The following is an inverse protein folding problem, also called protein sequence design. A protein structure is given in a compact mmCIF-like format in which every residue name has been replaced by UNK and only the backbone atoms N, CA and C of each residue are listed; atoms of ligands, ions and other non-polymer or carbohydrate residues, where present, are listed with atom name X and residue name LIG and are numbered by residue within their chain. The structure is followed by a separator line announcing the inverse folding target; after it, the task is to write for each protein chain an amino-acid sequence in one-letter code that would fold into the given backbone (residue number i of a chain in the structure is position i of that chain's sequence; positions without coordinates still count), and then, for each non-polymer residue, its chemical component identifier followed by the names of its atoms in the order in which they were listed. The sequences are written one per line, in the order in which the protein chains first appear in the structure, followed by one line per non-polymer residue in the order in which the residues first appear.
data_IF_684973461441
#
_entry.id   IF_684973461441
#
_cell.length_a   1.000
_cell.length_b   1.000
_cell.length_c   1.000
_cell.angle_alpha   90.00
_cell.angle_beta   90.00
_cell.angle_gamma   90.00
#
_symmetry.space_group_name_H-M   'P 1'
#
loop_
_entity.id
_entity.type
_entity.pdbx_description
1 polymer ?
#
# COMPACT_ATOMS: atom_id res chain seq x y z
N UNK A 1 -27.69 -8.75 20.27
CA UNK A 1 -26.23 -8.36 20.08
C UNK A 1 -25.66 -7.02 19.41
N UNK A 2 -26.31 -7.20 18.48
CA UNK A 2 -25.49 -5.94 17.40
C UNK A 2 -26.02 -4.58 17.62
N UNK A 3 -27.52 -4.57 18.14
CA UNK A 3 -28.11 -2.90 18.70
C UNK A 3 -27.45 -2.89 19.85
N UNK A 4 -27.18 -3.41 20.73
CA UNK A 4 -26.78 -3.21 22.21
C UNK A 4 -25.73 -2.97 21.74
N UNK A 5 -24.75 -3.09 21.18
CA UNK A 5 -22.87 -2.77 21.23
C UNK A 5 -23.68 -1.17 20.77
N UNK A 6 -24.28 -1.50 19.29
CA UNK A 6 -24.94 0.27 19.24
C UNK A 6 -24.66 1.50 19.89
N UNK A 7 -26.03 0.82 20.84
CA UNK A 7 -26.46 1.79 21.86
C UNK A 7 -25.30 2.09 22.92
N UNK A 8 -24.54 0.98 23.26
CA UNK A 8 -23.16 1.34 24.24
C UNK A 8 -22.45 2.02 23.76
N UNK A 9 -21.74 2.33 21.85
CA UNK A 9 -20.77 2.75 21.71
C UNK A 9 -21.38 4.41 21.66
N UNK A 10 -22.74 4.14 21.32
CA UNK A 10 -23.50 5.80 21.12
C UNK A 10 -23.99 6.23 22.57
N UNK A 11 -24.32 5.66 23.82
CA UNK A 11 -24.04 6.70 24.97
C UNK A 11 -22.52 6.54 25.69
N UNK A 12 -21.49 6.10 25.31
CA UNK A 12 -20.26 6.49 25.84
C UNK A 12 -19.68 7.69 24.94
N UNK A 13 -20.01 7.72 23.68
CA UNK A 13 -19.72 8.89 22.85
C UNK A 13 -20.60 9.92 22.99
N UNK A 14 -21.78 9.82 23.80
CA UNK A 14 -22.34 10.76 24.22
C UNK A 14 -21.73 11.83 25.52
N UNK A 15 -21.31 10.83 26.57
CA UNK A 15 -20.73 11.26 27.79
C UNK A 15 -19.58 11.70 27.77
N UNK A 16 -18.45 11.31 26.87
CA UNK A 16 -17.54 11.72 26.64
C UNK A 16 -17.60 13.58 26.06
N UNK A 17 -18.22 13.41 25.37
CA UNK A 17 -18.66 15.10 24.22
C UNK A 17 -19.36 15.73 25.76
N UNK A 18 -20.22 15.58 26.00
CA UNK A 18 -20.81 16.65 27.67
C UNK A 18 -20.18 16.62 28.83
N UNK A 19 -18.91 15.38 28.72
CA UNK A 19 -18.25 16.16 29.55
C UNK A 19 -16.40 16.97 29.24
N UNK A 20 -16.69 16.74 28.30
CA UNK A 20 -15.50 17.86 27.43
C UNK A 20 -16.26 19.43 27.34
N UNK A 21 -17.78 19.11 26.96
CA UNK A 21 -18.30 20.69 27.26
C UNK A 21 -18.28 21.17 28.17
N UNK A 22 -18.42 20.20 30.03
CA UNK A 22 -18.53 20.79 31.13
C UNK A 22 -17.09 21.47 31.21
N UNK A 23 -16.24 20.81 30.84
CA UNK A 23 -15.03 21.05 31.56
C UNK A 23 -14.98 22.65 30.88
N UNK A 24 -14.73 22.74 29.39
CA UNK A 24 -14.38 24.01 28.64
C UNK A 24 -15.19 25.34 29.58
N UNK A 25 -16.02 25.54 30.21
CA UNK A 25 -16.10 26.47 31.18
C UNK A 25 -15.69 26.86 32.08
N UNK A 26 -15.63 25.78 33.03
CA UNK A 26 -14.58 25.34 33.82
C UNK A 26 -12.73 25.77 34.26
N UNK A 27 -12.40 25.80 32.84
CA UNK A 27 -11.05 26.05 32.29
C UNK A 27 -11.34 27.17 32.23
N UNK A 28 -12.21 27.67 31.50
CA UNK A 28 -11.64 29.50 31.30
C UNK A 28 -12.33 30.02 32.19
N UNK A 29 -12.96 29.86 33.39
CA UNK A 29 -13.32 29.85 34.79
C UNK A 29 -12.25 30.10 35.37
N UNK A 30 -11.24 29.40 35.79
CA UNK A 30 -10.14 29.68 36.28
C UNK A 30 -9.15 29.96 35.58
N UNK A 31 -9.22 30.46 34.26
CA UNK A 31 -8.05 31.02 33.86
C UNK A 31 -8.22 31.97 33.81
N UNK A 32 -9.48 33.16 34.11
CA UNK A 32 -10.48 34.36 34.37
C UNK A 32 -9.78 34.78 35.52
N UNK A 33 -10.00 33.48 36.87
CA UNK A 33 -9.30 33.92 38.24
C UNK A 33 -8.14 34.05 38.35
N UNK A 34 -6.90 34.02 37.84
CA UNK A 34 -5.65 34.17 37.86
C UNK A 34 -5.32 35.36 38.15
N UNK A 35 -4.83 35.85 39.51
CA UNK A 35 -5.05 37.32 40.44
C UNK A 35 -3.64 37.72 39.35
N UNK A 36 -3.39 37.85 38.71
CA UNK A 36 -2.35 38.54 37.54
C UNK A 36 -2.53 39.91 37.02
N UNK A 37 -4.04 40.17 37.02
CA UNK A 37 -5.02 41.49 36.50
C UNK A 37 -4.67 42.43 37.55
N UNK A 38 -3.97 43.09 38.18
CA UNK A 38 -4.30 44.13 38.99
C UNK A 38 -2.60 44.78 39.30
N UNK A 39 -2.04 44.76 37.35
CA UNK A 39 -1.42 46.20 37.25
C UNK A 39 -1.97 46.32 35.95
N UNK A 40 -2.40 47.69 35.99
CA UNK A 40 -2.10 48.84 34.99
C UNK A 40 -1.13 49.12 34.39
N UNK A 41 -1.39 48.70 32.81
CA UNK A 41 -0.17 49.23 31.94
C UNK A 41 0.48 48.71 31.25
N UNK A 42 0.03 47.19 30.65
CA UNK A 42 0.58 47.20 29.55
C UNK A 42 -0.12 45.74 28.16
N UNK A 43 -0.46 46.65 27.20
CA UNK A 43 -1.27 46.36 25.66
C UNK A 43 -0.96 45.08 25.33
N UNK A 44 0.90 45.09 25.71
CA UNK A 44 1.26 43.29 25.43
C UNK A 44 0.69 42.49 25.94
N UNK A 45 0.16 42.29 27.28
CA UNK A 45 -0.41 41.17 28.40
C UNK A 45 -2.00 40.98 27.40
N UNK A 46 -2.41 42.04 27.28
CA UNK A 46 -3.77 41.96 26.48
C UNK A 46 -3.92 40.85 25.15
N UNK A 47 -2.55 41.67 24.24
CA UNK A 47 -2.28 40.58 22.95
C UNK A 47 -1.73 39.24 23.13
N UNK A 48 -0.90 38.54 24.40
CA UNK A 48 -0.74 37.71 24.36
C UNK A 48 -1.94 37.16 24.84
N UNK A 49 -2.45 37.29 25.80
CA UNK A 49 -3.95 36.31 26.37
C UNK A 49 -4.75 36.31 25.33
N UNK A 50 -5.28 37.20 24.12
CA UNK A 50 -6.29 37.21 23.02
C UNK A 50 -4.98 36.08 22.32
N UNK A 51 -3.82 36.01 22.08
CA UNK A 51 -2.94 34.93 21.07
C UNK A 51 -3.00 33.60 21.87
N UNK A 52 -3.15 33.81 23.07
CA UNK A 52 -2.97 32.60 23.49
C UNK A 52 -4.74 32.00 23.24
N UNK A 53 -5.74 32.63 23.80
CA UNK A 53 -6.54 31.91 23.48
C UNK A 53 -7.11 31.62 22.15
N UNK A 54 -7.09 32.49 21.33
CA UNK A 54 -6.81 32.01 19.96
C UNK A 54 -6.22 30.20 19.26
N UNK A 55 -4.82 30.20 20.10
CA UNK A 55 -4.18 28.94 19.73
C UNK A 55 -4.99 27.65 20.64
N UNK A 56 -5.16 28.18 21.83
CA UNK A 56 -6.40 27.28 22.22
C UNK A 56 -7.66 26.96 21.57
N UNK A 57 -8.42 28.17 20.95
CA UNK A 57 -9.73 27.66 20.34
C UNK A 57 -9.20 26.88 18.99
N UNK A 58 -8.07 27.32 18.24
CA UNK A 58 -7.49 26.92 16.99
C UNK A 58 -6.98 25.09 17.44
N UNK A 59 -6.45 24.51 18.36
CA UNK A 59 -6.06 23.46 19.00
C UNK A 59 -7.24 22.49 19.46
N UNK A 60 -8.52 23.43 19.69
CA UNK A 60 -10.00 22.33 20.44
C UNK A 60 -10.56 22.08 18.76
N UNK A 61 -10.59 23.04 18.00
CA UNK A 61 -10.75 22.88 16.37
C UNK A 61 -10.36 21.88 15.78
N UNK A 62 -9.46 22.18 15.85
CA UNK A 62 -8.12 21.00 15.16
C UNK A 62 -8.26 19.14 15.67
N UNK A 63 -8.65 19.40 17.03
CA UNK A 63 -8.98 18.25 17.79
C UNK A 63 -10.18 17.79 17.62
N UNK A 64 -10.98 18.27 17.40
CA UNK A 64 -13.00 17.94 16.92
C UNK A 64 -12.71 17.18 15.80
N UNK A 65 -11.74 18.54 14.86
CA UNK A 65 -11.87 17.52 13.18
C UNK A 65 -11.00 16.75 12.99
N UNK A 66 -10.21 16.72 13.60
CA UNK A 66 -9.43 15.10 13.46
C UNK A 66 -10.39 13.98 14.05
N UNK A 67 -10.76 14.76 15.25
CA UNK A 67 -11.49 13.35 15.95
C UNK A 67 -12.89 12.46 14.51
N UNK A 68 -13.69 13.98 14.24
CA UNK A 68 -14.73 13.29 13.07
C UNK A 68 -14.16 13.25 12.00
N UNK A 69 -13.15 12.88 11.11
CA UNK A 69 -12.37 12.82 10.11
C UNK A 69 -12.15 11.33 10.27
N UNK A 70 -11.16 11.17 11.44
CA UNK A 70 -10.78 9.42 12.35
C UNK A 70 -12.31 8.90 12.12
N UNK A 71 -13.60 9.12 12.39
CA UNK A 71 -15.11 8.33 12.95
C UNK A 71 -15.54 8.03 11.34
N UNK A 72 -15.29 9.14 10.45
CA UNK A 72 -15.53 8.98 9.18
C UNK A 72 -14.98 7.55 7.92
N UNK A 73 -13.42 7.80 8.43
CA UNK A 73 -12.64 6.83 7.92
C UNK A 73 -13.10 5.50 8.84
N UNK A 74 -13.53 5.29 10.02
CA UNK A 74 -13.84 4.02 10.69
C UNK A 74 -15.17 3.61 10.29
N UNK A 75 -16.16 4.13 10.07
CA UNK A 75 -17.27 4.01 9.39
C UNK A 75 -17.33 3.43 8.14
N UNK A 76 -16.11 4.61 7.23
CA UNK A 76 -15.97 3.70 5.87
C UNK A 76 -15.63 2.64 5.64
N UNK A 77 -14.26 2.61 6.47
CA UNK A 77 -13.62 1.18 6.41
C UNK A 77 -15.05 -0.24 6.64
N UNK A 78 -15.57 0.38 8.25
CA UNK A 78 -16.82 -0.79 7.95
C UNK A 78 -17.63 -0.75 7.18
N UNK A 79 -17.94 -0.01 5.99
CA UNK A 79 -19.01 -0.03 5.13
C UNK A 79 -18.17 -1.24 3.86
N UNK A 80 -16.75 -0.89 3.97
CA UNK A 80 -15.56 -1.71 2.75
C UNK A 80 -15.95 -3.05 3.09
N UNK A 81 -15.42 -3.39 4.48
CA UNK A 81 -15.38 -4.37 4.89
C UNK A 81 -16.60 -5.18 4.63
N UNK A 82 -17.74 -4.97 4.98
CA UNK A 82 -18.72 -5.61 4.82
C UNK A 82 -19.19 -5.41 3.10
N UNK A 83 -18.69 -4.53 2.45
CA UNK A 83 -18.98 -4.67 1.30
C UNK A 83 -17.74 -5.71 0.24
N UNK A 84 -17.25 -5.53 0.83
CA UNK A 84 -16.07 -6.38 0.21
C UNK A 84 -16.10 -7.99 0.58
N UNK A 85 -16.24 -8.39 1.60
CA UNK A 85 -17.18 -9.71 2.37
C UNK A 85 -18.38 -10.26 1.38
N UNK A 86 -19.14 -9.68 1.07
CA UNK A 86 -20.81 -10.09 0.06
C UNK A 86 -19.60 -10.07 -1.61
N UNK A 87 -19.41 -9.17 -1.57
CA UNK A 87 -18.48 -8.94 -2.98
C UNK A 87 -17.96 -10.50 -3.04
N UNK A 88 -16.79 -10.76 -2.07
CA UNK A 88 -16.27 -12.13 -2.36
C UNK A 88 -17.03 -13.36 -2.15
N UNK A 89 -17.71 -13.11 -1.21
CA UNK A 89 -19.21 -14.06 -0.64
C UNK A 89 -20.09 -14.66 -2.76
N UNK A 90 -20.32 -13.52 -2.86
CA UNK A 90 -20.91 -13.26 -4.49
C UNK A 90 -20.04 -13.95 -5.69
N UNK A 91 -18.71 -13.54 -5.41
CA UNK A 91 -17.75 -14.26 -6.50
C UNK A 91 -17.42 -15.34 -6.21
N UNK A 92 -17.74 -16.15 -5.44
CA UNK A 92 -17.32 -17.71 -5.19
C UNK A 92 -18.25 -18.45 -5.85
N UNK A 93 -19.46 -18.04 -6.39
CA UNK A 93 -20.43 -18.29 -6.45
C UNK A 93 -20.31 -18.05 -8.36
N UNK A 94 -20.35 -16.82 -8.62
CA UNK A 94 -19.98 -16.45 -10.14
C UNK A 94 -18.59 -15.23 -9.86
N UNK A 95 -17.65 -15.78 -10.90
CA UNK A 95 -16.58 -14.66 -11.00
C UNK A 95 -16.89 -13.44 -11.77
N UNK A 96 -18.05 -13.77 -12.12
CA UNK A 96 -18.56 -12.43 -13.37
C UNK A 96 -19.37 -11.65 -13.10
N UNK A 97 -20.24 -12.40 -11.81
CA UNK A 97 -21.39 -11.09 -11.46
C UNK A 97 -21.91 -10.12 -11.54
N UNK A 98 -20.48 -9.44 -11.59
CA UNK A 98 -20.76 -7.89 -11.75
C UNK A 98 -21.02 -7.40 -13.55
N UNK A 99 -20.80 -8.50 -14.27
CA UNK A 99 -21.32 -8.14 -15.65
C UNK A 99 -22.39 -7.99 -15.76
N UNK A 100 -23.99 -8.38 -15.26
CA UNK A 100 -25.04 -7.88 -14.96
C UNK A 100 -24.96 -6.36 -15.47
N UNK A 101 -24.76 -5.72 -14.62
CA UNK A 101 -24.43 -4.23 -14.84
C UNK A 101 -23.91 -3.53 -15.88
N UNK A 102 -23.30 -4.40 -16.75
CA UNK A 102 -22.98 -4.15 -18.74
C UNK A 102 -24.12 -4.18 -19.38
N UNK A 103 -24.15 -3.68 -20.36
CA UNK A 103 -24.82 -3.25 -21.37
C UNK A 103 -25.24 -4.75 -22.53
N UNK A 104 -26.20 -5.07 -22.59
CA UNK A 104 -26.18 -6.61 -23.17
C UNK A 104 -25.06 -7.05 -24.30
N UNK A 105 -25.13 -5.82 -25.33
CA UNK A 105 -24.29 -5.66 -26.27
C UNK A 105 -22.64 -5.87 -25.92
N UNK A 106 -22.14 -5.78 -25.03
CA UNK A 106 -20.81 -5.70 -24.54
C UNK A 106 -20.74 -6.84 -23.79
N UNK A 107 -21.63 -7.40 -23.13
CA UNK A 107 -21.43 -8.39 -21.87
C UNK A 107 -20.66 -9.69 -22.22
N UNK A 108 -21.18 -10.42 -23.30
CA UNK A 108 -20.44 -11.57 -23.48
C UNK A 108 -18.96 -11.14 -23.91
N UNK A 109 -18.40 -10.45 -24.70
CA UNK A 109 -17.10 -9.92 -25.47
C UNK A 109 -16.25 -9.23 -23.79
N UNK A 110 -16.59 -8.48 -23.00
CA UNK A 110 -16.01 -8.23 -21.95
C UNK A 110 -15.67 -9.38 -21.22
N UNK A 111 -16.75 -9.83 -20.94
CA UNK A 111 -16.90 -11.21 -19.72
C UNK A 111 -15.22 -12.04 -20.44
N UNK A 112 -15.53 -12.60 -21.80
CA UNK A 112 -14.26 -13.12 -22.61
C UNK A 112 -13.03 -12.28 -22.06
N UNK A 113 -12.25 -11.26 -22.22
CA UNK A 113 -11.47 -10.50 -21.81
C UNK A 113 -11.11 -10.54 -20.42
N UNK A 114 -11.94 -10.63 -19.52
CA UNK A 114 -11.86 -9.94 -17.82
C UNK A 114 -11.52 -11.49 -17.50
N UNK A 115 -12.29 -12.72 -18.05
CA UNK A 115 -11.79 -14.32 -17.30
C UNK A 115 -10.13 -14.65 -17.66
N UNK A 116 -10.27 -14.14 -19.25
CA UNK A 116 -8.64 -14.22 -19.68
C UNK A 116 -7.56 -13.34 -18.91
N UNK A 117 -7.79 -12.24 -18.67
CA UNK A 117 -7.23 -11.48 -17.61
C UNK A 117 -6.59 -11.87 -16.26
N UNK A 118 -7.67 -12.44 -16.18
CA UNK A 118 -7.68 -12.84 -14.42
C UNK A 118 -6.73 -14.32 -14.55
N UNK A 119 -6.78 -15.02 -15.93
CA UNK A 119 -6.21 -16.65 -15.86
C UNK A 119 -5.00 -16.12 -16.25
N UNK A 120 -4.43 -14.81 -17.03
CA UNK A 120 -2.91 -14.68 -16.50
C UNK A 120 -2.82 -13.56 -15.48
N UNK A 121 -2.99 -13.30 -15.06
CA UNK A 121 -3.33 -12.69 -13.58
C UNK A 121 -2.88 -13.91 -12.47
N UNK A 122 -3.47 -14.90 -12.91
CA UNK A 122 -3.02 -16.07 -11.82
C UNK A 122 -1.56 -16.84 -12.42
N UNK A 123 -1.61 -16.98 -14.37
CA UNK A 123 -0.22 -16.97 -14.20
C UNK A 123 1.03 -16.01 -13.99
N UNK A 124 1.11 -15.03 -14.24
CA UNK A 124 2.07 -14.29 -13.47
C UNK A 124 2.23 -14.15 -11.82
N UNK A 125 1.01 -14.47 -11.29
CA UNK A 125 0.90 -14.76 -9.80
C UNK A 125 1.92 -16.07 -9.43
N UNK A 126 2.06 -16.85 -10.21
CA UNK A 126 2.63 -18.66 -10.07
C UNK A 126 3.62 -18.23 -10.73
N UNK A 127 4.23 -17.38 -11.62
CA UNK A 127 5.98 -17.38 -12.41
C UNK A 127 6.52 -16.29 -11.09
N UNK A 128 5.78 -15.38 -10.65
CA UNK A 128 6.26 -14.61 -9.29
C UNK A 128 6.75 -15.22 -8.11
N UNK A 129 5.76 -16.07 -7.63
CA UNK A 129 5.64 -17.11 -6.53
C UNK A 129 7.13 -17.79 -6.78
N UNK A 130 6.92 -18.58 -7.98
CA UNK A 130 8.49 -19.59 -8.22
C UNK A 130 9.75 -18.85 -8.41
N UNK A 131 10.52 -17.48 -8.57
CA UNK A 131 10.55 -17.07 -8.77
C UNK A 131 11.37 -16.13 -7.41
N UNK A 132 10.19 -16.21 -6.54
CA UNK A 132 10.13 -15.62 -4.95
C UNK A 132 10.67 -16.95 -4.39
N UNK A 133 10.47 -18.66 -4.32
CA UNK A 133 11.12 -19.29 -3.82
C UNK A 133 12.60 -19.79 -4.42
N UNK A 134 13.11 -19.45 -6.13
CA UNK A 134 14.15 -19.45 -6.29
C UNK A 134 15.07 -18.44 -5.22
N UNK A 135 14.96 -17.31 -5.47
CA UNK A 135 15.51 -16.26 -4.55
C UNK A 135 15.73 -16.67 -3.10
N UNK A 136 14.63 -17.15 -2.45
CA UNK A 136 15.10 -17.57 -1.43
C UNK A 136 15.76 -18.83 -1.30
N UNK A 137 15.69 -19.87 -1.85
CA UNK A 137 16.57 -20.58 -1.47
C UNK A 137 18.23 -20.15 -2.00
N UNK A 138 18.60 -19.62 -2.86
CA UNK A 138 20.10 -18.97 -3.55
C UNK A 138 20.58 -18.10 -2.34
N UNK A 139 19.37 -16.98 -1.47
CA UNK A 139 19.59 -16.26 -0.29
C UNK A 139 19.87 -17.37 0.70
N UNK A 140 19.15 -18.27 1.02
CA UNK A 140 19.36 -19.09 2.29
C UNK A 140 20.38 -19.66 2.47
N UNK A 141 21.08 -20.37 1.06
CA UNK A 141 22.10 -21.37 0.74
C UNK A 141 23.49 -19.92 0.79
N UNK A 142 23.15 -18.75 0.44
CA UNK A 142 24.25 -18.08 0.49
C UNK A 142 24.61 -17.58 1.63
N UNK A 143 23.84 -16.83 2.18
CA UNK A 143 23.59 -16.58 3.99
C UNK A 143 24.52 -17.60 4.69
N UNK A 144 24.18 -18.54 4.76
CA UNK A 144 24.34 -20.03 5.54
C UNK A 144 25.95 -20.40 4.87
N UNK A 145 26.45 -20.04 3.78
CA UNK A 145 27.71 -20.24 3.14
C UNK A 145 28.50 -19.27 4.15
N UNK A 146 28.03 -17.95 3.76
CA UNK A 146 28.61 -16.85 4.42
C UNK A 146 28.73 -16.48 6.24
N UNK A 147 28.09 -17.91 6.96
CA UNK A 147 28.19 -17.81 8.25
C UNK A 147 27.44 -16.83 8.94
N UNK A 148 26.13 -16.22 8.76
CA UNK A 148 25.15 -15.09 9.01
C UNK A 148 24.27 -15.67 10.11
N UNK A 149 23.63 -14.82 10.98
CA UNK A 149 23.51 -15.51 11.48
C UNK A 149 21.98 -15.61 11.06
N UNK A 150 21.20 -16.51 11.76
CA UNK A 150 19.73 -17.06 11.16
C UNK A 150 19.62 -16.61 9.55
N UNK A 151 20.37 -17.43 8.76
CA UNK A 151 20.49 -17.46 7.48
C UNK A 151 18.47 -17.50 6.55
N UNK A 152 18.41 -18.08 7.15
CA UNK A 152 16.71 -18.56 6.55
C UNK A 152 15.95 -17.75 6.63
N UNK A 153 15.95 -17.34 8.29
CA UNK A 153 15.14 -15.99 8.69
C UNK A 153 15.08 -14.86 7.78
N UNK A 154 16.75 -13.90 7.73
CA UNK A 154 17.15 -13.19 6.86
C UNK A 154 16.65 -13.13 5.08
N UNK A 155 17.12 -14.49 4.76
CA UNK A 155 16.31 -14.78 3.53
C UNK A 155 15.24 -14.83 3.05
N UNK A 156 14.36 -15.15 4.30
CA UNK A 156 12.94 -14.77 3.67
C UNK A 156 12.20 -13.36 3.65
N UNK A 157 13.10 -12.52 4.73
CA UNK A 157 12.51 -11.30 4.75
C UNK A 157 12.69 -10.53 3.25
N UNK A 158 14.29 -10.92 3.07
CA UNK A 158 14.73 -10.13 2.16
C UNK A 158 13.82 -10.65 0.39
N UNK A 159 13.31 -11.81 0.31
CA UNK A 159 13.18 -12.59 -0.53
C UNK A 159 11.53 -12.43 -0.87
N UNK A 160 11.01 -11.94 0.32
CA UNK A 160 9.88 -11.46 0.55
C UNK A 160 9.24 -9.78 -0.06
N UNK A 161 10.67 -9.35 0.57
CA UNK A 161 10.07 -7.62 0.25
C UNK A 161 10.97 -7.73 -1.51
N UNK A 162 11.62 -8.93 -2.23
CA UNK A 162 11.70 -8.90 -3.63
C UNK A 162 10.70 -8.92 -4.54
N UNK A 163 9.86 -10.02 -3.87
CA UNK A 163 8.69 -9.94 -4.38
C UNK A 163 7.88 -9.14 -4.73
N UNK A 164 7.85 -8.15 -3.96
CA UNK A 164 7.15 -6.82 -4.15
C UNK A 164 7.74 -6.24 -5.56
N UNK A 165 7.08 -5.88 -7.12
CA UNK A 165 7.43 -5.47 -7.57
C UNK A 165 8.31 -4.48 -8.01
N UNK A 166 8.28 -3.53 -7.00
CA UNK A 166 9.24 -2.28 -7.25
C UNK A 166 10.31 -2.38 -6.07
N UNK A 167 10.28 -2.81 -4.85
CA UNK A 167 11.31 -3.10 -3.96
C UNK A 167 12.40 -4.57 -4.47
N UNK A 168 13.11 -4.36 -5.37
CA UNK A 168 13.72 -4.91 -5.76
C UNK A 168 15.11 -5.80 -4.48
N UNK A 169 15.56 -6.81 -4.26
CA UNK A 169 16.59 -7.50 -3.67
C UNK A 169 17.66 -6.51 -3.46
N UNK A 170 18.28 -5.61 -4.66
CA UNK A 170 18.74 -5.32 -4.20
C UNK A 170 19.20 -4.10 -3.51
N UNK A 171 18.08 -3.71 -3.03
CA UNK A 171 17.52 -2.61 -1.82
C UNK A 171 18.14 -3.11 -0.76
N UNK A 172 18.15 -4.21 -0.35
CA UNK A 172 18.97 -4.32 1.32
C UNK A 172 19.98 -4.91 1.10
N UNK A 173 20.53 -5.37 -0.05
CA UNK A 173 21.91 -6.39 -0.28
C UNK A 173 22.75 -5.53 -0.15
N UNK A 174 22.72 -4.01 -1.27
CA UNK A 174 24.17 -3.62 -1.59
C UNK A 174 23.95 -2.85 -0.16
N UNK A 175 23.29 -2.07 0.61
CA UNK A 175 23.50 -1.26 1.82
C UNK A 175 24.15 -2.56 3.30
N UNK A 176 23.93 -3.48 2.96
CA UNK A 176 24.58 -4.56 4.28
C UNK A 176 25.81 -5.06 3.62
N UNK A 177 25.71 -4.93 2.31
CA UNK A 177 27.63 -5.27 1.82
C UNK A 177 28.35 -3.98 1.82
N UNK A 178 27.71 -2.62 1.86
CA UNK A 178 28.27 -1.02 2.35
C UNK A 178 28.64 -1.66 3.94
N UNK A 179 27.96 -1.73 3.98
CA UNK A 179 28.32 -1.85 6.22
C UNK A 179 29.17 -2.98 6.42
N UNK A 180 28.95 -4.21 5.51
CA UNK A 180 30.54 -4.55 5.96
C UNK A 180 31.61 -4.64 5.41
N UNK A 181 31.73 -3.74 4.33
CA UNK A 181 33.29 -3.01 3.71
C UNK A 181 33.48 -1.90 5.02
N UNK A 182 32.69 -0.99 5.23
CA UNK A 182 32.61 -0.04 6.41
C UNK A 182 33.25 -0.66 7.48
N UNK A 183 33.03 -1.82 7.75
CA UNK A 183 33.26 -2.24 9.80
C UNK A 183 34.77 -3.09 8.94
N UNK A 184 35.37 -2.99 8.24
CA UNK A 184 36.50 -3.62 7.73
C UNK A 184 36.42 -5.38 7.61
N UNK A 185 35.34 -5.94 7.54
CA UNK A 185 34.60 -7.26 6.74
C UNK A 185 34.78 -7.31 5.36
N UNK A 186 35.71 -6.48 4.76
CA UNK A 186 35.48 -6.59 2.95
C UNK A 186 35.10 -7.80 2.55
N UNK A 187 35.84 -9.12 3.06
CA UNK A 187 35.57 -10.16 2.26
C UNK A 187 33.63 -10.45 2.18
N UNK A 188 33.20 -10.56 3.15
CA UNK A 188 31.94 -10.90 3.60
C UNK A 188 30.86 -9.67 2.73
N UNK A 189 31.56 -8.39 2.52
CA UNK A 189 30.37 -7.39 1.41
C UNK A 189 31.03 -7.72 -0.06
N UNK A 190 31.85 -8.10 -0.26
CA UNK A 190 32.55 -8.89 -1.59
C UNK A 190 31.28 -9.76 -1.65
N UNK A 191 31.86 -10.83 -1.06
CA UNK A 191 31.08 -12.35 -1.14
C UNK A 191 29.24 -12.02 -1.15
N UNK A 192 28.74 -10.80 -0.66
CA UNK A 192 27.38 -10.32 -0.39
C UNK A 192 27.00 -9.57 -2.16
N UNK A 193 27.82 -9.28 -3.22
CA UNK A 193 27.89 -8.72 -3.50
C UNK A 193 27.79 -9.39 -4.82
N UNK A 194 28.43 -10.63 -4.68
CA UNK A 194 29.02 -11.72 -5.73
C UNK A 194 27.14 -12.50 -6.01
N UNK A 195 27.02 -12.42 -4.43
CA UNK A 195 25.72 -13.26 -4.23
C UNK A 195 24.39 -12.82 -5.20
N UNK A 196 24.70 -11.14 -5.26
CA UNK A 196 23.49 -10.27 -5.80
C UNK A 196 23.72 -10.64 -6.91
N UNK A 197 24.84 -10.43 -7.72
CA UNK A 197 25.14 -10.81 -9.19
C UNK A 197 24.08 -12.14 -9.74
N UNK A 198 24.57 -12.92 -8.64
CA UNK A 198 23.98 -14.52 -9.18
C UNK A 198 22.95 -14.61 -9.18
N UNK A 199 21.91 -13.91 -7.87
CA UNK A 199 20.79 -14.17 -7.59
C UNK A 199 19.84 -13.27 -9.21
N UNK A 200 20.30 -12.04 -9.71
CA UNK A 200 20.46 -11.65 -10.68
C UNK A 200 20.05 -12.09 -11.92
N UNK A 201 21.33 -12.70 -12.22
CA UNK A 201 21.55 -13.28 -13.52
C UNK A 201 20.69 -14.65 -13.30
N UNK A 202 20.39 -15.32 -12.44
CA UNK A 202 19.51 -17.11 -12.71
C UNK A 202 18.41 -16.32 -12.51
N UNK A 203 18.22 -14.85 -11.90
CA UNK A 203 16.45 -14.15 -12.21
C UNK A 203 16.25 -14.10 -13.39
N UNK A 204 16.64 -13.16 -14.34
CA UNK A 204 16.62 -12.98 -15.24
C UNK A 204 16.94 -13.77 -16.39
N UNK A 205 17.19 -15.28 -16.17
CA UNK A 205 17.50 -15.87 -16.94
C UNK A 205 15.94 -16.77 -16.93
N UNK A 206 15.60 -16.58 -15.70
CA UNK A 206 14.18 -17.68 -15.36
C UNK A 206 13.11 -16.76 -15.56
N UNK A 207 13.04 -15.77 -15.76
CA UNK A 207 11.96 -14.30 -15.80
C UNK A 207 12.19 -14.69 -17.78
N UNK A 208 13.21 -14.58 -18.35
CA UNK A 208 13.50 -14.71 -20.04
C UNK A 208 12.74 -15.97 -20.35
N UNK A 209 12.90 -17.29 -19.70
CA UNK A 209 12.48 -18.37 -19.59
C UNK A 209 10.88 -18.40 -19.73
N UNK A 210 10.32 -18.42 -18.51
CA UNK A 210 9.25 -17.93 -18.32
C UNK A 210 8.08 -17.19 -19.15
N UNK A 211 8.75 -16.32 -19.67
CA UNK A 211 8.48 -15.04 -20.32
C UNK A 211 8.44 -15.20 -22.22
N UNK A 212 9.33 -15.70 -22.45
CA UNK A 212 9.54 -15.92 -23.81
C UNK A 212 8.50 -15.85 -24.72
N UNK A 213 7.53 -16.62 -24.31
CA UNK A 213 6.43 -17.15 -25.41
C UNK A 213 5.21 -16.04 -25.68
N UNK A 214 6.02 -14.71 -25.27
CA UNK A 214 4.36 -13.60 -24.85
C UNK A 214 4.59 -12.12 -25.38
N UNK A 215 6.31 -12.25 -25.47
CA UNK A 215 6.36 -10.69 -25.88
C UNK A 215 7.12 -10.53 -27.03
N UNK A 216 5.83 -10.06 -28.24
CA UNK A 216 7.02 -9.58 -29.66
C UNK A 216 5.82 -8.03 -30.02
N UNK A 217 6.17 -7.50 -28.81
CA UNK A 217 5.92 -5.68 -28.60
C UNK A 217 7.00 -4.65 -29.44
N UNK A 218 6.62 -3.98 -30.14
CA UNK A 218 7.25 -2.69 -30.53
C UNK A 218 7.64 -1.97 -29.10
N UNK A 219 8.50 -1.82 -28.90
CA UNK A 219 8.98 -1.23 -27.23
C UNK A 219 7.65 0.18 -27.37
N UNK A 220 7.56 1.09 -28.58
CA UNK A 220 7.00 1.98 -28.51
C UNK A 220 5.35 2.04 -27.75
N UNK A 221 5.03 1.06 -28.33
CA UNK A 221 3.33 0.58 -27.70
C UNK A 221 3.24 0.55 -26.01
N UNK A 222 4.32 -0.39 -25.71
CA UNK A 222 4.35 -0.85 -24.05
C UNK A 222 4.74 0.77 -23.67
N UNK A 223 5.47 1.42 -24.32
CA UNK A 223 6.01 2.69 -23.54
C UNK A 223 4.62 4.18 -23.46
N UNK A 224 3.84 4.02 -24.60
CA UNK A 224 2.58 4.90 -24.48
C UNK A 224 1.42 4.18 -23.38
N UNK A 225 1.27 2.81 -23.46
CA UNK A 225 0.42 2.28 -22.54
C UNK A 225 0.83 2.17 -21.24
N UNK A 226 2.16 2.02 -20.49
CA UNK A 226 2.85 2.30 -19.39
C UNK A 226 2.56 3.63 -19.37
N UNK A 227 2.97 4.59 -19.65
CA UNK A 227 2.83 6.36 -19.82
C UNK A 227 1.04 6.84 -19.00
N UNK A 228 0.51 6.28 -19.96
CA UNK A 228 -1.36 6.07 -20.22
C UNK A 228 -1.27 5.69 -18.61
N UNK A 229 -1.21 4.27 -18.60
CA UNK A 229 -1.62 3.79 -17.37
C UNK A 229 -1.63 4.54 -15.62
N UNK A 230 -0.41 5.15 -15.95
CA UNK A 230 0.40 5.69 -14.85
C UNK A 230 -0.32 7.21 -14.65
N UNK A 231 -0.67 7.61 -15.77
CA UNK A 231 -1.58 8.73 -15.47
C UNK A 231 -2.86 8.60 -15.15
N UNK A 232 -3.83 7.95 -15.53
CA UNK A 232 -4.91 7.34 -15.54
C UNK A 232 -5.13 6.81 -13.94
N UNK A 233 -3.81 5.77 -13.71
CA UNK A 233 -4.31 5.79 -12.38
C UNK A 233 -3.09 6.28 -11.55
N UNK A 234 -2.53 7.12 -10.97
CA UNK A 234 -1.30 6.99 -10.69
C UNK A 234 0.12 6.23 -10.13
N UNK A 235 0.39 6.21 -8.97
CA UNK A 235 1.10 5.15 -8.79
C UNK A 235 1.14 3.41 -8.77
N UNK A 236 -0.37 3.33 -8.77
CA UNK A 236 -0.60 2.05 -9.02
C UNK A 236 -1.29 1.90 -10.54
N UNK A 237 -1.02 2.58 -11.54
CA UNK A 237 -0.64 2.87 -12.94
C UNK A 237 0.25 2.02 -13.34
N UNK A 238 1.85 1.74 -12.48
CA UNK A 238 2.93 1.04 -12.42
C UNK A 238 2.50 -0.27 -12.34
N UNK A 239 1.41 -0.63 -11.17
CA UNK A 239 1.15 -2.26 -10.89
C UNK A 239 0.13 -2.63 -12.07
N UNK A 240 -0.91 -1.38 -12.97
CA UNK A 240 -2.09 -2.27 -13.91
C UNK A 240 -1.14 -1.93 -15.03
N UNK A 241 0.13 -1.59 -15.48
CA UNK A 241 1.09 -1.24 -16.56
C UNK A 241 1.04 -3.30 -17.66
N UNK A 242 1.59 -3.41 -16.66
CA UNK A 242 1.71 -5.11 -17.56
C UNK A 242 0.32 -5.39 -17.97
N UNK A 243 -0.76 -5.51 -17.72
CA UNK A 243 -1.88 -6.14 -17.23
C UNK A 243 -2.29 -5.55 -18.60
N UNK A 244 -2.52 -3.64 -18.78
CA UNK A 244 -3.47 -3.06 -20.21
C UNK A 244 -2.27 -3.32 -21.03
N UNK A 245 -0.90 -3.44 -21.22
CA UNK A 245 -0.16 -4.02 -21.84
C UNK A 245 -0.51 -5.54 -22.71
N UNK A 246 -0.61 -6.36 -21.55
CA UNK A 246 -1.27 -7.89 -22.02
C UNK A 246 -2.51 -8.03 -22.84
N UNK A 247 -3.50 -7.11 -22.57
CA UNK A 247 -4.90 -6.85 -22.88
C UNK A 247 -4.74 -6.59 -24.33
N UNK A 248 -4.04 -5.42 -24.47
CA UNK A 248 -3.90 -4.57 -25.79
C UNK A 248 -3.11 -5.79 -26.57
N UNK A 249 -1.83 -6.30 -26.46
CA UNK A 249 -1.73 -7.18 -27.22
C UNK A 249 -2.62 -8.40 -27.83
N UNK A 250 -3.09 -8.78 -27.01
CA UNK A 250 -4.12 -10.06 -27.31
C UNK A 250 -5.39 -9.33 -27.85
N UNK A 251 -5.92 -8.18 -28.49
CA UNK A 251 -6.87 -7.48 -29.28
C UNK A 251 -5.73 -7.08 -30.21
N UNK A 252 -4.77 -6.49 -30.76
CA UNK A 252 -3.70 -6.14 -31.68
C UNK A 252 -3.86 -8.20 -33.13
N UNK A 253 -3.66 -9.08 -31.30
CA UNK A 253 -3.51 -10.12 -32.29
C UNK A 253 -4.95 -10.62 -33.15
N UNK A 254 -6.07 -10.61 -32.25
CA UNK A 254 -7.53 -10.82 -32.84
C UNK A 254 -7.64 -10.08 -34.41
N UNK A 255 -7.16 -9.06 -34.94
CA UNK A 255 -7.00 -7.89 -35.69
C UNK A 255 -6.72 -8.39 -37.48
N UNK A 256 -5.65 -9.44 -37.36
CA UNK A 256 -4.62 -10.04 -38.31
C UNK A 256 -5.10 -11.40 -38.50
N UNK A 257 -6.10 -11.58 -38.09
CA UNK A 257 -6.95 -13.32 -38.77
C UNK A 257 -7.99 -12.72 -39.07
N UNK A 258 -8.62 -11.60 -39.67
CA UNK A 258 -9.87 -11.03 -40.57
C UNK A 258 -9.10 -10.61 -41.88
#
# INVERSE_FOLDING_TARGET
MSILIFLLIYSLFYITIQSLISIYPEIKFQVENIPIIESNNFIIFDTIYEQSMSLIDSAIMTIINSIQLLFGYILEFFIFIFAFYFSLFESRKDRSWFFIYVPKQFRLEWKKYFTRAIDLFSYFLFVSFQLFMVTFFLLSCGFALLQFEQPISKAFLISLADFLPFFGIGLFIIPIAIYFIVIGQSYLGFALIVLFIFIMITRQILESSLWASTFQLRAIHTFFISGASILLFGIYGILLSPFIILLALKLKQRSTYL
#
